data_IF_100495708130
#
_entry.id   IF_100495708130
#
_cell.length_a   1.000
_cell.length_b   1.000
_cell.length_c   1.000
_cell.angle_alpha   90.00
_cell.angle_beta   90.00
_cell.angle_gamma   90.00
#
_symmetry.space_group_name_H-M   'P 1'
#
loop_
_entity.id
_entity.type
_entity.pdbx_description
1 polymer ?
#
# COMPACT_ATOMS: atom_id res chain seq x y z
N UNK A 1 40.76 36.27 52.16
CA UNK A 1 40.66 35.89 50.61
C UNK A 1 40.27 34.17 50.63
N UNK A 2 39.61 33.90 51.75
CA UNK A 2 38.52 32.56 51.88
C UNK A 2 37.51 32.51 51.90
N UNK A 3 36.76 33.70 51.71
CA UNK A 3 35.50 33.64 51.30
C UNK A 3 35.22 33.34 50.06
N UNK A 4 36.66 33.97 49.09
CA UNK A 4 36.06 34.11 48.01
C UNK A 4 36.25 32.70 47.10
N UNK A 5 37.38 32.15 47.59
CA UNK A 5 37.72 30.66 47.47
C UNK A 5 36.47 29.84 47.56
N UNK A 6 36.18 29.59 48.87
CA UNK A 6 34.38 28.93 48.74
C UNK A 6 33.36 29.51 48.47
N UNK A 7 33.38 30.21 47.58
CA UNK A 7 32.20 30.93 47.03
C UNK A 7 32.41 30.19 45.60
N UNK A 8 33.61 30.53 44.88
CA UNK A 8 33.79 29.90 43.48
C UNK A 8 33.62 28.44 43.57
N UNK A 9 34.09 27.46 44.57
CA UNK A 9 33.67 26.33 44.77
C UNK A 9 32.33 25.84 44.63
N UNK A 10 31.86 26.72 45.55
CA UNK A 10 30.22 26.23 45.74
C UNK A 10 29.77 26.43 44.60
N UNK A 11 30.13 27.48 43.93
CA UNK A 11 29.30 28.43 42.19
C UNK A 11 29.76 26.92 41.17
N UNK A 12 31.13 26.51 41.12
CA UNK A 12 31.24 25.54 40.46
C UNK A 12 30.53 23.70 40.61
N UNK A 13 30.20 24.09 41.58
CA UNK A 13 29.66 22.83 41.95
C UNK A 13 28.29 22.45 41.69
N UNK A 14 27.91 23.58 41.90
CA UNK A 14 26.31 23.94 41.54
C UNK A 14 26.09 23.81 40.09
N UNK A 15 27.27 24.58 39.60
CA UNK A 15 27.15 24.53 38.00
C UNK A 15 27.23 23.35 37.39
N UNK A 16 28.22 22.10 37.66
CA UNK A 16 28.52 21.02 37.46
C UNK A 16 27.45 19.97 37.97
N UNK A 17 26.49 20.32 38.88
CA UNK A 17 25.57 19.28 39.16
C UNK A 17 24.16 19.49 38.25
N UNK A 18 24.31 20.94 37.71
CA UNK A 18 22.77 21.01 37.03
C UNK A 18 23.05 20.96 35.65
N UNK A 19 24.52 20.95 35.69
CA UNK A 19 25.10 19.86 33.70
C UNK A 19 24.93 19.04 33.70
N UNK A 20 25.29 17.85 35.22
CA UNK A 20 25.29 16.72 35.07
C UNK A 20 23.72 16.28 35.06
N UNK A 21 22.97 17.15 35.53
CA UNK A 21 21.18 16.77 35.99
C UNK A 21 20.81 16.95 34.61
N UNK A 22 21.02 18.19 33.82
CA UNK A 22 20.82 18.48 32.67
C UNK A 22 21.17 16.84 31.17
N UNK A 23 22.10 16.44 31.63
CA UNK A 23 22.74 15.57 30.58
C UNK A 23 22.09 14.45 31.24
N UNK A 24 21.76 13.92 32.33
CA UNK A 24 21.09 12.58 32.73
C UNK A 24 19.38 12.97 32.20
N UNK A 25 19.01 14.28 32.30
CA UNK A 25 17.49 14.19 31.66
C UNK A 25 17.49 14.68 29.92
N UNK A 26 18.33 14.60 29.58
CA UNK A 26 18.59 14.18 27.99
C UNK A 26 18.38 12.98 27.60
N UNK A 27 19.61 12.25 28.29
CA UNK A 27 19.64 11.07 27.72
C UNK A 27 18.61 10.36 28.42
N UNK A 28 17.72 10.44 28.97
CA UNK A 28 16.41 9.98 29.27
C UNK A 28 15.27 10.20 28.50
N UNK A 29 15.40 11.11 28.64
CA UNK A 29 14.05 12.39 27.98
C UNK A 29 14.12 12.25 26.13
N UNK A 30 15.62 11.98 25.50
CA UNK A 30 15.65 12.24 23.88
C UNK A 30 15.53 10.25 23.38
N UNK A 31 15.90 9.61 23.82
CA UNK A 31 14.76 8.23 23.83
C UNK A 31 13.62 8.19 23.88
N UNK A 32 13.24 8.35 24.79
CA UNK A 32 11.68 8.75 25.39
C UNK A 32 11.06 9.09 24.33
N UNK A 33 11.25 10.22 24.06
CA UNK A 33 10.71 11.13 22.87
C UNK A 33 11.22 11.04 20.88
N UNK A 34 12.20 9.77 21.06
CA UNK A 34 12.01 9.27 19.58
C UNK A 34 11.06 7.95 19.74
N UNK A 35 11.27 7.50 20.88
CA UNK A 35 10.22 6.16 20.91
C UNK A 35 8.74 6.73 20.96
N UNK A 36 8.26 7.78 21.17
CA UNK A 36 7.11 8.03 21.34
C UNK A 36 6.61 8.86 19.73
N UNK A 37 7.45 9.54 19.70
CA UNK A 37 7.50 9.27 17.89
C UNK A 37 7.60 8.73 16.99
N UNK A 38 8.34 7.37 17.32
CA UNK A 38 7.88 6.17 16.49
C UNK A 38 7.04 5.47 16.54
N UNK A 39 6.56 5.61 17.72
CA UNK A 39 4.83 5.01 17.66
C UNK A 39 3.56 5.96 17.29
N UNK A 40 3.83 6.89 17.63
CA UNK A 40 2.61 8.11 16.75
C UNK A 40 2.77 8.34 15.15
N UNK A 41 4.00 8.05 14.84
CA UNK A 41 4.24 7.75 13.58
C UNK A 41 3.40 6.53 12.97
N UNK A 42 4.02 5.47 13.30
CA UNK A 42 3.59 4.14 13.18
C UNK A 42 2.03 3.76 13.32
N UNK A 43 1.37 4.39 14.36
CA UNK A 43 -0.14 4.44 14.73
C UNK A 43 -0.81 5.22 13.44
N UNK A 44 -0.49 6.60 13.40
CA UNK A 44 -0.85 7.14 12.35
C UNK A 44 -1.19 6.27 11.18
N UNK A 45 -0.19 5.86 10.55
CA UNK A 45 0.11 5.35 9.19
C UNK A 45 -0.43 3.91 9.31
N UNK A 46 -0.72 3.09 10.23
CA UNK A 46 -1.62 2.16 10.50
C UNK A 46 -3.11 2.43 10.02
N UNK A 47 -3.63 3.92 10.87
CA UNK A 47 -4.82 4.52 10.77
C UNK A 47 -4.81 4.82 9.20
N UNK A 48 -4.18 5.11 8.37
CA UNK A 48 -4.41 5.59 7.33
C UNK A 48 -4.07 4.22 6.28
N UNK A 49 -3.18 3.56 6.19
CA UNK A 49 -3.92 1.92 5.61
C UNK A 49 -5.11 1.31 5.64
N UNK A 50 -5.97 1.32 6.98
CA UNK A 50 -6.78 1.14 7.55
C UNK A 50 -8.05 1.72 7.28
N UNK A 51 -7.76 3.30 6.61
CA UNK A 51 -9.08 3.78 6.04
C UNK A 51 -9.24 3.92 4.81
N UNK A 52 -8.13 3.36 3.80
CA UNK A 52 -7.93 2.90 2.65
C UNK A 52 -8.97 1.33 2.41
N UNK A 53 -9.19 0.80 2.95
CA UNK A 53 -10.05 -0.53 2.73
C UNK A 53 -11.47 0.06 1.86
N UNK A 54 -11.90 -0.62 1.32
CA UNK A 54 -12.72 -0.98 0.83
C UNK A 54 -14.47 -0.89 1.72
N UNK A 55 -15.55 0.55 1.58
CA UNK A 55 -16.24 0.50 2.50
C UNK A 55 -17.32 -0.64 2.32
N UNK A 56 -17.94 -0.92 3.11
CA UNK A 56 -19.08 -1.90 3.11
C UNK A 56 -19.85 -2.03 2.09
N UNK A 57 -20.38 -0.63 1.72
CA UNK A 57 -21.39 -0.40 0.80
C UNK A 57 -21.14 -0.78 -0.39
N UNK A 58 -19.59 -0.74 -0.75
CA UNK A 58 -19.52 -1.18 -2.14
C UNK A 58 -18.99 -2.89 -2.17
N UNK A 59 -19.47 -3.44 -1.17
CA UNK A 59 -18.38 -4.73 -1.47
C UNK A 59 -19.98 -5.56 -2.07
N UNK A 60 -19.51 -6.67 -3.20
CA UNK A 60 -20.03 -7.25 -4.03
C UNK A 60 -21.32 -6.11 -4.72
N UNK A 61 -20.81 -5.13 -5.20
CA UNK A 61 -21.28 -4.21 -6.19
C UNK A 61 -20.52 -4.35 -7.62
N UNK A 62 -21.56 -4.04 -8.46
CA UNK A 62 -20.65 -3.93 -9.72
C UNK A 62 -20.63 -2.48 -9.74
N UNK A 63 -18.93 -2.27 -10.41
CA UNK A 63 -18.00 -0.83 -10.73
C UNK A 63 -17.64 -0.46 -11.56
N UNK A 64 -17.97 0.43 -12.58
CA UNK A 64 -16.88 0.61 -13.54
C UNK A 64 -15.53 1.30 -12.54
N UNK A 65 -14.68 1.15 -13.01
CA UNK A 65 -13.38 1.61 -13.09
C UNK A 65 -12.38 1.65 -13.88
N UNK A 66 -11.47 2.79 -13.54
CA UNK A 66 -10.79 3.42 -14.92
C UNK A 66 -9.44 3.45 -13.82
N UNK A 67 -8.26 2.60 -14.82
CA UNK A 67 -7.06 3.23 -13.72
C UNK A 67 -5.86 2.16 -14.20
N UNK A 68 -4.20 1.76 -13.86
CA UNK A 68 -3.48 1.23 -14.83
C UNK A 68 -3.27 -0.49 -14.21
N UNK A 69 -2.92 -1.09 -14.88
CA UNK A 69 -1.98 -2.34 -14.23
C UNK A 69 -0.91 -2.12 -13.48
N UNK A 70 -1.19 -1.91 -12.38
CA UNK A 70 -0.02 -1.74 -11.47
C UNK A 70 1.39 -3.04 -11.61
N UNK A 71 1.71 -4.19 -11.16
CA UNK A 71 2.07 -5.30 -11.09
C UNK A 71 2.49 -6.05 -12.65
N UNK A 72 3.24 -7.22 -12.56
CA UNK A 72 3.31 -8.08 -13.69
C UNK A 72 1.92 -9.38 -13.56
N UNK A 73 1.50 -8.83 -14.30
CA UNK A 73 0.24 -10.18 -14.65
C UNK A 73 1.04 -11.09 -14.46
N UNK A 74 0.16 -12.50 -13.49
CA UNK A 74 0.31 -13.38 -13.06
C UNK A 74 -0.65 -14.52 -13.57
N UNK A 75 -0.22 -14.96 -14.95
CA UNK A 75 -1.51 -16.52 -14.87
C UNK A 75 -1.57 -17.37 -13.91
N UNK A 76 -2.80 -17.63 -14.09
CA UNK A 76 -3.23 -18.87 -13.31
C UNK A 76 -4.28 -20.02 -14.03
N UNK A 77 -4.49 -21.03 -13.28
CA UNK A 77 -5.78 -21.63 -14.51
C UNK A 77 -6.73 -21.11 -14.25
N UNK A 78 -7.11 -21.19 -15.45
CA UNK A 78 -8.63 -19.86 -15.66
C UNK A 78 -8.44 -18.21 -16.04
N UNK A 79 -7.61 -17.67 -15.93
CA UNK A 79 -7.22 -16.58 -15.83
C UNK A 79 -5.93 -15.80 -15.53
N UNK A 80 -6.44 -14.35 -15.22
CA UNK A 80 -4.63 -13.90 -14.99
C UNK A 80 -4.90 -12.79 -13.77
N UNK A 81 -4.30 -12.60 -12.59
CA UNK A 81 -4.31 -11.94 -11.51
C UNK A 81 -3.26 -10.24 -11.68
N UNK A 82 -4.12 -9.61 -11.37
CA UNK A 82 -2.55 -8.30 -11.40
C UNK A 82 -2.93 -7.19 -9.87
N UNK A 83 -2.64 -6.38 -9.69
CA UNK A 83 -2.74 -5.04 -9.18
C UNK A 83 -2.76 -4.05 -10.01
N UNK A 84 -3.75 -3.45 -9.66
CA UNK A 84 -4.62 -2.32 -11.05
C UNK A 84 -4.67 -0.85 -9.33
N UNK A 85 -4.27 0.42 -10.06
CA UNK A 85 -4.18 1.26 -9.06
C UNK A 85 -5.25 2.19 -10.08
N UNK A 86 -6.00 2.25 -8.82
CA UNK A 86 -7.47 3.05 -9.34
C UNK A 86 -7.26 4.27 -9.51
N UNK A 87 -7.46 5.24 -10.86
CA UNK A 87 -7.35 6.61 -10.88
C UNK A 87 -9.15 7.41 -10.85
N UNK A 88 -10.06 6.43 -11.15
CA UNK A 88 -10.98 6.88 -11.29
C UNK A 88 -12.39 5.52 -11.13
N UNK A 89 -13.81 6.31 -10.55
CA UNK A 89 -14.31 4.80 -10.22
C UNK A 89 -16.07 5.66 -10.48
N UNK A 90 -16.98 4.85 -11.04
CA UNK A 90 -18.27 5.54 -11.56
C UNK A 90 -18.91 4.43 -10.12
N UNK A 91 -20.00 4.77 -9.84
CA UNK A 91 -20.09 6.27 -9.08
C UNK A 91 -18.81 6.90 -8.75
N UNK A 92 -18.72 8.34 -8.88
CA UNK A 92 -17.92 9.16 -8.31
C UNK A 92 -17.41 8.78 -6.58
N UNK A 93 -18.92 8.92 -6.11
CA UNK A 93 -18.94 8.80 -4.77
C UNK A 93 -18.40 6.91 -4.14
N UNK A 94 -17.99 6.70 -4.66
CA UNK A 94 -17.05 5.57 -4.47
C UNK A 94 -15.99 5.61 -3.72
N UNK A 95 -15.48 5.62 -2.50
CA UNK A 95 -14.31 6.02 -1.99
C UNK A 95 -13.57 4.55 -1.87
N UNK A 96 -12.63 4.39 -3.44
CA UNK A 96 -12.25 3.38 -3.51
C UNK A 96 -10.90 3.04 -2.75
N UNK A 97 -9.96 1.97 -2.28
CA UNK A 97 -8.35 2.07 -2.30
C UNK A 97 -7.86 2.15 -3.57
N UNK A 98 -6.81 2.93 -3.23
CA UNK A 98 -5.54 3.62 -4.37
C UNK A 98 -5.45 2.44 -5.20
N UNK A 99 -4.86 1.02 -4.32
CA UNK A 99 -4.54 -0.55 -5.51
C UNK A 99 -5.60 -1.29 -4.87
N UNK A 100 -6.05 -2.18 -5.67
CA UNK A 100 -6.44 -3.25 -5.79
C UNK A 100 -6.28 -4.36 -6.19
N UNK A 101 -6.51 -5.87 -6.06
CA UNK A 101 -5.67 -6.91 -6.87
C UNK A 101 -7.21 -7.46 -7.76
N UNK A 102 -7.28 -7.36 -9.07
CA UNK A 102 -8.00 -8.24 -9.90
C UNK A 102 -7.63 -9.20 -10.36
N UNK A 103 -8.50 -10.74 -10.16
CA UNK A 103 -8.72 -11.56 -11.02
C UNK A 103 -9.72 -11.35 -12.46
N UNK A 104 -8.60 -11.63 -13.35
CA UNK A 104 -9.44 -11.40 -14.85
C UNK A 104 -9.73 -12.92 -15.28
N UNK A 105 -10.72 -13.62 -15.37
CA UNK A 105 -11.26 -14.73 -15.37
C UNK A 105 -11.27 -14.88 -17.39
N UNK A 106 -10.81 -15.94 -17.65
CA UNK A 106 -11.05 -15.92 -19.27
C UNK A 106 -12.54 -16.70 -19.22
N UNK A 107 -12.60 -15.42 -20.08
CA UNK A 107 -14.26 -15.50 -20.96
C UNK A 107 -14.47 -15.87 -21.60
N UNK A 108 -16.05 -16.31 -21.52
CA UNK A 108 -16.89 -17.40 -22.67
C UNK A 108 -16.83 -16.72 -24.33
N UNK A 109 -16.24 -15.44 -24.39
CA UNK A 109 -16.34 -14.63 -25.95
C UNK A 109 -14.35 -14.82 -26.40
N UNK A 110 -13.98 -15.05 -27.35
CA UNK A 110 -12.71 -15.06 -28.01
C UNK A 110 -12.12 -13.85 -27.67
N UNK A 111 -12.56 -12.89 -27.92
CA UNK A 111 -11.94 -11.06 -27.55
C UNK A 111 -11.65 -10.81 -26.22
N UNK A 112 -12.71 -11.61 -25.29
CA UNK A 112 -12.30 -11.33 -23.55
C UNK A 112 -11.06 -12.57 -23.41
N UNK A 113 -10.86 -13.49 -24.03
CA UNK A 113 -10.06 -14.44 -23.95
C UNK A 113 -8.49 -14.25 -24.11
N UNK A 114 -8.63 -13.50 -25.29
CA UNK A 114 -7.38 -12.60 -26.04
C UNK A 114 -6.85 -11.29 -25.10
N UNK A 115 -7.61 -10.56 -24.89
CA UNK A 115 -7.90 -9.54 -23.82
C UNK A 115 -6.97 -9.67 -22.44
N UNK A 116 -7.63 -10.62 -21.81
CA UNK A 116 -6.60 -11.31 -20.95
C UNK A 116 -5.85 -12.13 -21.02
N UNK A 117 -5.81 -12.22 -21.92
CA UNK A 117 -4.16 -13.50 -22.05
C UNK A 117 -2.78 -12.09 -22.38
N UNK A 118 -3.17 -10.97 -22.77
CA UNK A 118 -2.08 -10.04 -23.18
C UNK A 118 -2.28 -8.89 -22.64
N UNK A 119 -2.87 -8.95 -21.49
CA UNK A 119 -2.93 -7.41 -20.22
C UNK A 119 -1.23 -7.65 -20.19
N UNK A 120 -1.02 -6.36 -19.98
CA UNK A 120 0.77 -5.68 -19.98
C UNK A 120 0.46 -4.81 -18.93
N UNK A 121 1.98 -4.57 -17.70
CA UNK A 121 2.03 -3.98 -16.60
C UNK A 121 2.16 -2.27 -17.13
N UNK A 122 1.36 -1.18 -16.48
CA UNK A 122 1.35 -0.03 -17.31
C UNK A 122 0.78 0.06 -18.37
N UNK A 123 -0.27 -0.67 -18.55
CA UNK A 123 -1.66 -0.51 -19.67
C UNK A 123 -2.57 0.64 -18.55
N UNK A 124 -3.15 1.54 -19.18
CA UNK A 124 -4.63 1.74 -18.74
C UNK A 124 -5.51 0.97 -19.19
N UNK A 125 -6.78 0.72 -18.79
CA UNK A 125 -7.82 0.09 -18.27
C UNK A 125 -9.00 0.72 -17.82
N UNK A 126 -10.47 0.37 -18.79
CA UNK A 126 -11.59 0.65 -18.17
C UNK A 126 -12.05 -0.85 -17.98
N UNK A 127 -12.24 -0.95 -16.25
CA UNK A 127 -12.71 -2.74 -16.14
C UNK A 127 -14.57 -2.46 -15.70
N UNK A 128 -15.52 -3.16 -15.54
CA UNK A 128 -16.37 -3.42 -15.08
C UNK A 128 -15.66 -4.48 -13.66
N UNK A 129 -15.71 -4.22 -12.64
CA UNK A 129 -15.64 -5.08 -11.34
C UNK A 129 -16.54 -5.25 -10.07
N UNK A 130 -16.36 -6.31 -9.79
CA UNK A 130 -17.18 -6.68 -8.35
C UNK A 130 -15.75 -7.03 -7.52
N UNK A 131 -15.99 -5.91 -6.57
CA UNK A 131 -14.75 -6.00 -5.45
C UNK A 131 -15.54 -6.91 -4.14
N UNK A 132 -14.77 -7.07 -3.45
CA UNK A 132 -14.63 -7.64 -1.98
C UNK A 132 -13.74 -7.15 -1.18
N UNK A 133 -14.10 -7.05 0.24
CA UNK A 133 -13.02 -7.07 1.51
C UNK A 133 -11.97 -7.83 1.70
N UNK A 134 -10.83 -7.41 1.37
CA UNK A 134 -9.60 -8.58 1.82
C UNK A 134 -10.38 -9.30 3.27
N UNK A 135 -10.50 -10.80 2.90
CA UNK A 135 -10.64 -11.51 4.31
C UNK A 135 -9.87 -12.63 4.44
N UNK A 136 -8.97 -12.60 5.22
CA UNK A 136 -8.18 -13.70 5.83
C UNK A 136 -8.73 -14.78 6.11
N UNK A 137 -8.37 -16.43 5.73
CA UNK A 137 -8.63 -17.21 6.40
C UNK A 137 -8.22 -17.42 7.63
N UNK A 138 -8.72 -17.65 8.84
CA UNK A 138 -8.25 -17.43 9.92
C UNK A 138 -7.40 -18.98 10.11
N UNK A 139 -6.27 -19.36 9.13
CA UNK A 139 -6.24 -20.67 10.21
C UNK A 139 -4.53 -20.92 11.25
N UNK A 140 -4.90 -20.93 11.74
CA UNK A 140 -4.05 -20.96 12.98
C UNK A 140 -2.51 -21.24 12.59
N UNK A 141 -2.10 -21.60 11.39
CA UNK A 141 -0.80 -22.08 10.95
C UNK A 141 -0.47 -22.18 9.29
N UNK A 142 -1.68 -21.34 8.59
CA UNK A 142 -1.68 -21.24 7.32
C UNK A 142 -0.99 -19.49 6.98
N UNK A 143 -0.83 -19.15 5.69
CA UNK A 143 -0.47 -18.61 4.99
C UNK A 143 -1.67 -17.15 5.57
N UNK A 144 -1.05 -16.24 6.13
CA UNK A 144 -1.75 -14.81 6.66
C UNK A 144 -1.68 -13.85 5.35
N UNK A 145 -2.70 -14.09 4.04
CA UNK A 145 -3.05 -13.33 3.25
C UNK A 145 -3.90 -12.01 3.14
N UNK A 146 -4.59 -11.46 4.74
CA UNK A 146 -4.55 -9.93 4.69
C UNK A 146 -3.17 -9.35 4.89
N UNK A 147 -2.55 -10.10 5.73
CA UNK A 147 -1.11 -9.47 6.34
C UNK A 147 -0.57 -9.08 4.80
N UNK A 148 -0.67 -10.23 3.95
CA UNK A 148 0.22 -10.09 2.97
C UNK A 148 -0.27 -8.70 1.95
N UNK A 149 -1.58 -9.01 2.04
CA UNK A 149 -2.05 -7.61 0.76
C UNK A 149 -2.21 -6.37 1.68
N UNK A 150 -2.01 -6.50 2.66
CA UNK A 150 -1.81 -4.75 3.84
C UNK A 150 -0.34 -4.87 3.19
N UNK A 151 0.76 -5.30 3.08
CA UNK A 151 2.24 -4.89 3.20
C UNK A 151 2.58 -4.79 1.84
N UNK A 152 1.46 -5.04 0.65
CA UNK A 152 1.50 -4.36 -0.55
C UNK A 152 0.45 -3.40 -0.96
N UNK A 153 0.03 -2.61 -0.04
CA UNK A 153 -0.61 -1.33 0.16
C UNK A 153 -2.42 -2.06 -0.66
N UNK A 154 -2.75 -3.30 -0.56
CA UNK A 154 -3.83 -3.66 -1.41
C UNK A 154 -4.99 -3.71 -0.53
N UNK A 155 -6.04 -2.62 -0.64
CA UNK A 155 -7.38 -2.22 0.08
C UNK A 155 -8.13 -2.95 -0.25
N UNK A 156 -8.26 -3.87 -1.05
CA UNK A 156 -9.68 -4.40 -1.81
C UNK A 156 -9.25 -5.76 -2.50
N UNK A 157 -9.79 -6.59 -3.02
CA UNK A 157 -9.58 -8.27 -4.09
C UNK A 157 -11.14 -8.23 -4.66
N UNK A 158 -11.13 -8.51 -5.81
CA UNK A 158 -12.03 -8.44 -6.76
C UNK A 158 -11.94 -9.44 -8.19
N UNK A 159 -12.90 -9.20 -8.92
CA UNK A 159 -12.71 -9.79 -10.34
C UNK A 159 -13.32 -8.65 -11.62
N UNK A 160 -12.80 -8.78 -12.55
CA UNK A 160 -13.11 -8.08 -13.50
C UNK A 160 -14.72 -8.92 -14.30
N UNK A 161 -15.57 -8.39 -14.77
CA UNK A 161 -17.18 -8.98 -15.11
C UNK A 161 -17.15 -9.28 -16.73
N UNK A 162 -17.35 -10.08 -17.24
CA UNK A 162 -17.47 -9.82 -18.44
C UNK A 162 -18.34 -8.74 -19.34
N UNK A 163 -17.65 -8.23 -20.85
CA UNK A 163 -18.07 -7.70 -21.03
C UNK A 163 -18.22 -6.32 -20.97
N UNK A 164 -16.66 -5.97 -19.80
CA UNK A 164 -16.74 -4.59 -19.27
C UNK A 164 -15.43 -4.21 -19.75
N UNK A 165 -14.64 -4.96 -20.29
CA UNK A 165 -13.27 -4.28 -20.37
C UNK A 165 -12.93 -3.40 -21.78
N UNK A 166 -12.02 -2.55 -21.85
CA UNK A 166 -12.05 -1.80 -22.82
C UNK A 166 -10.26 -0.86 -22.66
N UNK A 167 -9.09 -1.43 -23.15
CA UNK A 167 -8.16 -0.76 -23.03
C UNK A 167 -8.20 1.07 -23.61
N UNK A 168 -7.58 1.92 -22.49
CA UNK A 168 -7.46 3.28 -22.95
C UNK A 168 -6.15 3.71 -23.10
N UNK A 169 -5.38 3.44 -22.79
CA UNK A 169 -3.67 3.24 -23.34
C UNK A 169 -2.83 2.11 -23.07
N UNK A 170 -1.72 1.99 -23.77
CA UNK A 170 -0.97 1.31 -24.32
C UNK A 170 0.15 0.98 -23.12
N UNK A 171 0.42 2.25 -22.77
CA UNK A 171 1.71 2.56 -21.56
C UNK A 171 1.53 4.00 -20.73
N UNK A 172 0.98 3.86 -19.46
CA UNK A 172 1.29 4.97 -19.01
C UNK A 172 2.66 5.44 -18.58
N UNK A 173 3.71 6.10 -18.71
CA UNK A 173 4.41 6.92 -18.80
C UNK A 173 5.43 6.76 -17.23
N UNK A 174 4.94 6.51 -16.21
CA UNK A 174 5.10 6.73 -14.68
C UNK A 174 6.80 5.62 -14.77
N UNK A 175 7.61 5.34 -13.67
CA UNK A 175 8.74 5.37 -13.56
C UNK A 175 8.30 4.25 -13.03
N UNK A 176 7.36 3.69 -12.56
CA UNK A 176 6.88 2.61 -11.29
C UNK A 176 6.86 1.56 -11.96
N UNK A 177 5.98 2.22 -12.83
CA UNK A 177 5.42 0.96 -14.30
C UNK A 177 6.08 1.06 -15.43
N UNK A 178 7.16 1.84 -15.96
CA UNK A 178 8.29 1.47 -16.45
C UNK A 178 9.29 0.21 -16.34
N UNK A 179 9.11 0.32 -15.08
CA UNK A 179 10.03 -0.57 -14.19
C UNK A 179 9.51 -1.93 -14.28
N UNK A 180 8.25 -1.91 -13.99
CA UNK A 180 7.45 -3.60 -14.46
C UNK A 180 6.95 -4.03 -15.69
N UNK A 181 7.29 -2.86 -16.74
CA UNK A 181 7.48 -3.26 -18.15
C UNK A 181 8.74 -4.12 -18.35
N UNK A 182 9.54 -3.26 -17.90
CA UNK A 182 11.24 -3.71 -18.46
C UNK A 182 11.08 -5.26 -17.49
N UNK A 183 10.76 -5.52 -16.33
CA UNK A 183 10.93 -7.02 -15.92
C UNK A 183 10.20 -7.84 -17.00
N UNK A 184 8.60 -7.28 -17.39
CA UNK A 184 8.18 -8.08 -17.95
C UNK A 184 8.83 -9.01 -19.24
N UNK A 185 9.51 -7.16 -19.64
CA UNK A 185 10.25 -7.97 -21.02
C UNK A 185 11.49 -8.79 -20.98
N UNK A 186 12.12 -8.85 -19.75
CA UNK A 186 13.18 -9.64 -19.26
C UNK A 186 12.47 -11.01 -19.01
N UNK A 187 11.17 -11.38 -18.63
CA UNK A 187 11.04 -12.94 -18.31
C UNK A 187 10.66 -12.95 -19.44
N UNK A 188 9.88 -12.86 -20.75
CA UNK A 188 9.65 -13.34 -21.61
C UNK A 188 11.00 -13.67 -22.51
N UNK A 189 11.57 -13.26 -22.46
CA UNK A 189 13.15 -13.91 -22.88
C UNK A 189 13.84 -14.94 -22.06
N UNK A 190 13.20 -15.61 -21.48
CA UNK A 190 13.78 -16.85 -20.65
C UNK A 190 12.81 -17.68 -20.77
#
# INVERSE_FOLDING_TARGET
GFAAIAGTALWWRLHEANSRAALLAAVLLLPLLFAATGFFYSAARAQWRLAERLPQQWEGVDLALTGVVASLPQPFDGGVRFDFDVEQAVPAAALLPRRIALAWYNGASREEFRDAAFIRAGERWRFSVRLKRPHGNINPHGFDYESWLMQRDIGATGYVRPGGSSRLDDLVARPAYLLQRAREFLRERH
#
